data_IF_218993790233
#
_entry.id   IF_218993790233
#
_cell.length_a   1.000
_cell.length_b   1.000
_cell.length_c   1.000
_cell.angle_alpha   90.00
_cell.angle_beta   90.00
_cell.angle_gamma   90.00
#
_symmetry.space_group_name_H-M   'P 1'
#
loop_
_entity.id
_entity.type
_entity.pdbx_description
1 polymer ?
#
# COMPACT_ATOMS: atom_id res chain seq x y z
N UNK A 1 -7.07 -1.34 18.50
CA UNK A 1 -7.76 -2.28 17.56
C UNK A 1 -6.70 -3.75 17.44
N UNK A 2 -7.04 -4.87 17.40
CA UNK A 2 -6.06 -6.09 17.56
C UNK A 2 -6.09 -6.48 15.80
N UNK A 3 -4.66 -6.95 15.93
CA UNK A 3 -4.98 -7.81 14.78
C UNK A 3 -5.58 -8.40 13.95
N UNK A 4 -6.47 -9.43 14.80
CA UNK A 4 -7.56 -10.51 14.57
C UNK A 4 -8.68 -9.33 14.03
N UNK A 5 -9.06 -8.22 14.26
CA UNK A 5 -9.88 -7.08 13.79
C UNK A 5 -9.62 -6.28 12.04
N UNK A 6 -8.66 -5.90 12.34
CA UNK A 6 -7.99 -5.56 11.11
C UNK A 6 -7.87 -6.78 10.34
N UNK A 7 -7.01 -7.77 10.56
CA UNK A 7 -7.63 -9.08 9.29
C UNK A 7 -8.46 -9.31 9.17
N UNK A 8 -9.67 -9.35 10.42
CA UNK A 8 -11.65 -9.51 9.89
C UNK A 8 -11.58 -8.12 8.73
N UNK A 9 -11.39 -7.17 8.79
CA UNK A 9 -11.93 -6.13 7.82
C UNK A 9 -11.28 -6.00 6.66
N UNK A 10 -9.66 -6.57 6.33
CA UNK A 10 -9.03 -6.12 5.26
C UNK A 10 -9.56 -7.71 4.50
N UNK A 11 -9.92 -9.11 4.97
CA UNK A 11 -10.15 -10.15 4.54
C UNK A 11 -11.28 -10.39 3.23
N UNK A 12 -12.82 -10.07 3.32
CA UNK A 12 -13.61 -9.72 2.56
C UNK A 12 -12.73 -9.09 1.47
N UNK A 13 -12.03 -7.98 1.12
CA UNK A 13 -11.75 -6.82 -0.06
C UNK A 13 -10.96 -7.77 -1.10
N UNK A 14 -11.46 -7.51 -2.16
CA UNK A 14 -10.82 -8.55 -3.66
C UNK A 14 -11.03 -9.88 -3.66
N UNK A 15 -11.32 -10.70 -2.96
CA UNK A 15 -12.01 -11.77 -2.73
C UNK A 15 -12.77 -11.88 -3.40
N UNK A 16 -12.40 -13.33 -4.23
CA UNK A 16 -12.86 -14.18 -5.40
C UNK A 16 -14.02 -15.26 -5.06
N UNK A 17 -15.42 -15.21 -5.42
CA UNK A 17 -16.10 -16.18 -4.73
C UNK A 17 -16.33 -17.79 -5.28
N UNK A 18 -15.24 -17.29 -6.58
CA UNK A 18 -15.39 -18.66 -7.75
C UNK A 18 -13.61 -19.53 -7.05
N UNK A 19 -12.78 -19.06 -6.66
CA UNK A 19 -11.27 -19.20 -6.25
C UNK A 19 -11.16 -19.75 -5.02
N UNK A 20 -11.87 -18.71 -4.27
CA UNK A 20 -11.30 -18.15 -2.97
C UNK A 20 -10.11 -17.45 -2.52
N UNK A 21 -9.39 -17.35 -3.41
CA UNK A 21 -8.56 -16.58 -3.70
C UNK A 21 -8.35 -14.95 -3.56
N UNK A 22 -7.75 -13.91 -4.02
CA UNK A 22 -8.05 -12.04 -3.84
C UNK A 22 -7.29 -12.31 -5.49
N UNK A 23 -7.74 -10.73 -5.87
CA UNK A 23 -7.41 -10.23 -6.84
C UNK A 23 -7.91 -8.91 -6.52
N UNK A 24 -6.57 -8.11 -6.37
CA UNK A 24 -6.22 -6.84 -5.91
C UNK A 24 -5.33 -5.95 -6.66
N UNK A 25 -5.81 -5.98 -8.03
CA UNK A 25 -4.47 -5.66 -9.11
C UNK A 25 -4.56 -4.06 -8.74
N UNK A 26 -3.77 -3.69 -8.59
CA UNK A 26 -3.23 -1.91 -8.99
C UNK A 26 -4.37 -1.26 -9.56
N UNK A 27 -4.58 -0.24 -8.91
CA UNK A 27 -5.64 0.77 -9.63
C UNK A 27 -6.96 0.23 -10.09
N UNK A 28 -7.28 -0.38 -9.16
CA UNK A 28 -9.18 -1.23 -9.83
C UNK A 28 -9.44 -1.17 -8.75
N UNK A 29 -10.89 -1.20 -8.21
CA UNK A 29 -11.80 -0.94 -7.49
C UNK A 29 -11.61 -2.00 -5.99
N UNK A 30 -10.73 -3.30 -5.96
CA UNK A 30 -10.38 -3.43 -5.28
C UNK A 30 -9.51 -3.10 -4.57
N UNK A 31 -8.02 -2.76 -4.81
CA UNK A 31 -7.06 -1.70 -4.61
C UNK A 31 -7.80 -0.39 -3.90
N UNK A 32 -8.81 0.17 -4.86
CA UNK A 32 -9.07 1.78 -3.83
C UNK A 32 -9.90 1.06 -2.43
N UNK A 33 -10.48 -0.08 -2.56
CA UNK A 33 -11.09 -0.43 -1.09
C UNK A 33 -9.78 -0.91 -0.22
N UNK A 34 -8.66 -1.24 -0.42
CA UNK A 34 -7.67 -1.95 0.23
C UNK A 34 -7.02 -0.09 0.70
N UNK A 35 -6.72 0.76 -0.35
CA UNK A 35 -6.05 1.77 -0.10
C UNK A 35 -7.06 2.83 0.91
N UNK A 36 -8.37 2.77 0.91
CA UNK A 36 -9.26 3.69 1.59
C UNK A 36 -8.90 2.78 2.96
N UNK A 37 -9.38 1.15 3.51
CA UNK A 37 -8.97 0.58 4.64
C UNK A 37 -7.58 1.18 5.30
N UNK A 38 -6.35 0.99 4.14
CA UNK A 38 -5.50 1.21 4.91
C UNK A 38 -5.42 2.93 5.38
N UNK A 39 -5.39 4.19 4.80
CA UNK A 39 -6.18 5.48 4.97
C UNK A 39 -6.82 5.40 6.36
N UNK A 40 -8.00 4.60 6.42
CA UNK A 40 -8.62 4.94 7.70
C UNK A 40 -7.79 4.26 8.90
N UNK A 41 -7.27 3.07 8.97
CA UNK A 41 -6.28 2.85 10.04
C UNK A 41 -5.06 3.36 10.22
N UNK A 42 -4.60 4.37 9.55
CA UNK A 42 -3.82 5.13 9.80
C UNK A 42 -4.29 6.29 10.41
N UNK A 43 -5.45 7.21 9.63
CA UNK A 43 -6.12 8.28 10.45
C UNK A 43 -6.38 7.80 12.00
N UNK A 44 -7.28 6.95 11.98
CA UNK A 44 -7.85 6.51 13.07
C UNK A 44 -6.81 6.12 14.44
N UNK A 45 -5.62 6.19 14.09
CA UNK A 45 -4.46 6.58 14.96
C UNK A 45 -3.66 7.56 15.16
N UNK A 46 -4.19 8.69 14.22
CA UNK A 46 -3.40 9.90 14.53
C UNK A 46 -2.60 9.95 13.56
N UNK A 47 -2.47 8.81 13.12
CA UNK A 47 -1.11 8.69 12.35
C UNK A 47 -1.25 10.10 10.77
N UNK A 48 -0.01 11.04 10.31
CA UNK A 48 -0.49 11.37 9.21
C UNK A 48 -0.37 11.13 8.07
N UNK A 49 -1.86 10.53 7.80
CA UNK A 49 -1.74 9.82 6.02
C UNK A 49 -1.23 10.74 4.98
N UNK A 50 -0.27 9.78 3.85
CA UNK A 50 0.22 10.81 2.54
C UNK A 50 0.53 10.02 1.62
N UNK A 51 -0.37 10.35 0.58
CA UNK A 51 0.08 9.41 -0.97
C UNK A 51 0.98 9.89 -1.22
N UNK A 52 2.62 9.55 -1.92
CA UNK A 52 3.03 10.20 -2.20
C UNK A 52 3.29 10.04 -4.06
N UNK A 53 3.68 10.98 -4.49
CA UNK A 53 3.77 10.83 -6.24
C UNK A 53 4.21 9.84 -6.82
N UNK A 54 4.59 8.12 -6.35
CA UNK A 54 4.88 7.04 -6.52
C UNK A 54 3.64 6.08 -6.49
N UNK A 55 2.14 6.50 -6.14
CA UNK A 55 1.54 6.10 -6.17
C UNK A 55 1.30 5.04 -4.47
N UNK A 56 2.58 5.25 -3.47
CA UNK A 56 2.57 4.77 -2.27
C UNK A 56 1.78 5.42 -1.35
N UNK A 57 1.34 4.87 -0.03
CA UNK A 57 0.70 5.33 0.56
C UNK A 57 1.11 4.90 1.93
N UNK A 58 1.41 6.35 2.82
CA UNK A 58 2.60 6.59 3.89
C UNK A 58 1.02 6.69 4.89
N UNK A 59 1.82 6.35 6.29
CA UNK A 59 0.96 6.84 7.79
C UNK A 59 2.34 7.03 8.91
N UNK A 60 2.26 7.86 8.73
CA UNK A 60 3.88 8.76 9.65
C UNK A 60 3.29 9.12 10.91
N UNK A 61 4.21 8.44 11.86
CA UNK A 61 4.21 9.17 13.42
C UNK A 61 5.79 10.19 13.31
N UNK A 62 5.33 11.31 13.63
CA UNK A 62 6.31 12.11 13.76
C UNK A 62 6.76 13.01 12.20
N UNK A 63 7.54 14.02 12.22
CA UNK A 63 7.46 14.62 10.72
C UNK A 63 8.51 13.87 9.87
N UNK A 64 8.49 13.35 9.30
CA UNK A 64 9.59 12.87 8.06
C UNK A 64 10.25 13.85 7.67
N UNK A 65 10.88 15.48 7.72
CA UNK A 65 11.43 16.55 7.54
C UNK A 65 12.19 16.04 8.87
N UNK A 66 12.66 15.75 10.00
CA UNK A 66 13.27 15.69 11.23
C UNK A 66 14.73 15.12 11.09
N UNK A 67 14.68 13.73 9.93
CA UNK A 67 16.00 13.37 9.95
C UNK A 67 15.49 11.99 9.55
N UNK A 68 16.54 11.13 10.13
CA UNK A 68 16.35 9.55 9.35
C UNK A 68 14.85 8.72 10.36
N UNK A 69 14.11 7.98 9.20
CA UNK A 69 13.27 7.27 9.97
C UNK A 69 13.10 5.98 9.99
N UNK A 70 12.66 5.42 10.39
CA UNK A 70 12.43 3.94 10.63
C UNK A 70 11.02 3.47 9.72
N UNK A 71 11.31 2.58 8.38
CA UNK A 71 10.11 2.36 7.71
C UNK A 71 9.83 0.84 8.15
N UNK A 72 8.27 0.39 7.90
CA UNK A 72 7.63 -0.89 8.16
C UNK A 72 6.58 -1.21 6.70
N UNK A 73 6.24 -2.09 6.50
CA UNK A 73 4.93 -2.07 5.89
C UNK A 73 5.47 -3.35 4.88
N UNK A 74 4.72 -3.61 3.93
CA UNK A 74 4.32 -4.40 2.65
C UNK A 74 3.59 -3.61 1.16
N UNK A 75 2.49 -4.44 1.00
CA UNK A 75 1.92 -4.17 0.05
C UNK A 75 0.77 -4.45 0.17
N UNK A 76 -0.43 -4.19 -0.41
CA UNK A 76 -1.88 -4.95 -0.43
C UNK A 76 -2.32 -5.03 -1.99
N UNK A 77 -1.70 -5.28 -3.15
CA UNK A 77 -2.08 -5.63 -4.33
C UNK A 77 -1.42 -6.94 -4.08
N UNK A 78 -1.91 -7.58 -5.09
CA UNK A 78 -2.42 -9.24 -5.30
C UNK A 78 -1.82 -9.89 -7.00
N UNK A 79 -0.93 -11.06 -6.98
CA UNK A 79 -1.52 -11.74 -8.05
C UNK A 79 -2.67 -12.21 -8.55
N UNK A 80 -3.07 -12.54 -9.75
CA UNK A 80 -4.35 -13.29 -10.06
C UNK A 80 -4.53 -14.30 -8.54
N UNK A 81 -5.89 -14.31 -8.39
CA UNK A 81 -6.52 -15.39 -7.14
C UNK A 81 -5.01 -15.37 -5.88
N UNK A 82 -4.46 -14.81 -5.79
CA UNK A 82 -3.33 -14.79 -4.55
C UNK A 82 -3.91 -15.24 -3.39
N UNK A 83 -2.72 -15.94 -2.47
CA UNK A 83 -3.28 -15.96 -1.16
C UNK A 83 -3.71 -14.31 -0.07
N UNK A 84 -4.28 -14.51 1.03
CA UNK A 84 -4.55 -13.93 2.19
C UNK A 84 -3.51 -13.04 2.52
N UNK A 85 -2.01 -14.49 2.73
CA UNK A 85 -1.49 -13.21 3.33
C UNK A 85 -0.03 -12.28 2.62
N UNK A 86 0.25 -12.63 1.64
CA UNK A 86 1.63 -12.16 1.05
C UNK A 86 0.99 -10.56 0.45
N UNK A 87 2.31 -9.64 1.12
CA UNK A 87 1.23 -8.20 0.95
C UNK A 87 0.48 -7.94 2.79
N UNK A 88 -0.90 -8.29 2.81
CA UNK A 88 -1.73 -7.69 4.45
C UNK A 88 -1.08 -8.11 5.11
N UNK A 89 0.19 -9.02 5.49
CA UNK A 89 0.39 -9.63 6.73
C UNK A 89 1.16 -8.98 7.11
N UNK A 90 2.12 -8.29 6.39
CA UNK A 90 3.46 -7.12 6.28
C UNK A 90 2.15 -6.06 7.27
N UNK A 91 1.68 -5.47 6.16
CA UNK A 91 0.73 -4.43 6.35
C UNK A 91 0.35 -4.00 7.87
N UNK A 92 -0.77 -5.36 8.38
CA UNK A 92 -1.36 -5.33 9.29
C UNK A 92 -0.81 -5.66 10.10
N UNK A 93 0.34 -6.03 10.29
CA UNK A 93 1.21 -6.64 11.75
C UNK A 93 2.08 -4.98 11.55
N UNK A 94 2.58 -4.59 11.29
CA UNK A 94 3.17 -3.21 11.24
C UNK A 94 2.04 -2.42 12.12
N UNK A 95 0.94 -2.38 11.95
CA UNK A 95 0.06 -1.36 12.60
C UNK A 95 -0.39 -1.90 13.97
N UNK A 96 -0.21 -3.06 13.61
CA UNK A 96 -0.48 -3.67 15.14
C UNK A 96 1.09 -3.37 16.27
N UNK A 97 2.09 -3.87 15.36
CA UNK A 97 3.48 -3.77 16.06
C UNK A 97 3.63 -1.74 16.51
N UNK A 98 2.86 -1.38 16.53
CA UNK A 98 3.28 0.03 16.44
C UNK A 98 2.20 0.27 17.56
N UNK A 99 1.04 -0.34 18.06
CA UNK A 99 -0.22 -0.27 18.85
C UNK A 99 0.40 -1.28 19.84
N UNK A 100 1.17 -2.04 19.73
CA UNK A 100 1.51 -2.82 20.92
C UNK A 100 2.94 -1.74 21.30
N UNK A 101 3.62 -0.99 20.58
CA UNK A 101 4.45 -0.42 20.96
C UNK A 101 3.60 1.01 22.11
N UNK A 102 2.78 1.29 21.32
CA UNK A 102 2.30 2.26 22.32
C UNK A 102 1.83 2.00 23.51
N UNK A 103 1.04 0.73 23.91
CA UNK A 103 0.94 0.12 24.82
C UNK A 103 1.57 -0.23 25.85
N UNK A 104 2.61 -0.12 25.70
CA UNK A 104 4.07 -0.48 26.25
C UNK A 104 4.70 0.58 26.61
N UNK A 105 4.25 1.82 25.76
CA UNK A 105 4.99 3.71 26.28
C UNK A 105 6.19 3.85 25.88
N UNK A 106 6.65 2.54 24.61
CA UNK A 106 7.96 3.04 23.86
C UNK A 106 7.90 4.44 23.91
N UNK A 107 8.94 5.03 23.60
CA UNK A 107 9.81 6.30 23.38
C UNK A 107 10.09 5.79 21.50
N UNK A 108 9.99 6.86 20.85
CA UNK A 108 10.04 6.95 19.39
C UNK A 108 10.89 8.18 19.51
N UNK A 109 12.69 7.44 19.23
CA UNK A 109 13.32 8.70 19.34
C UNK A 109 13.39 9.12 17.59
N UNK A 110 13.05 8.44 16.72
CA UNK A 110 13.18 8.85 14.83
C UNK A 110 11.34 8.88 14.63
N UNK A 111 11.17 9.38 13.18
CA UNK A 111 9.97 9.26 12.69
C UNK A 111 9.50 8.00 12.14
N UNK A 112 8.36 7.45 12.57
CA UNK A 112 8.37 6.07 11.95
C UNK A 112 7.21 5.79 11.07
N UNK A 113 7.70 5.31 9.96
CA UNK A 113 6.06 4.94 8.85
C UNK A 113 5.76 3.58 8.84
N UNK A 114 4.32 3.69 8.63
CA UNK A 114 4.32 2.63 7.80
C UNK A 114 3.62 2.42 6.48
N UNK A 115 4.22 1.93 5.42
CA UNK A 115 3.67 1.98 4.68
C UNK A 115 2.98 0.93 3.88
N UNK A 116 2.32 1.03 2.60
CA UNK A 116 1.79 0.09 1.29
C UNK A 116 2.28 0.43 -0.02
N UNK A 117 3.22 0.02 -0.05
CA UNK A 117 3.54 0.35 -1.49
C UNK A 117 2.80 -0.41 -2.60
N UNK A 118 3.01 0.68 -3.65
CA UNK A 118 2.04 0.61 -5.03
C UNK A 118 2.37 -0.28 -5.79
N UNK A 119 1.57 -1.37 -6.42
CA UNK A 119 2.25 -2.53 -7.26
C UNK A 119 2.91 -3.22 -7.14
N UNK A 120 3.20 -4.01 -5.85
CA UNK A 120 4.32 -4.84 -5.83
C UNK A 120 4.50 -6.12 -6.41
N UNK A 121 3.40 -6.58 -6.88
CA UNK A 121 3.34 -7.75 -7.41
C UNK A 121 3.51 -7.21 -8.94
N UNK A 122 3.28 -6.78 -9.41
CA UNK A 122 3.50 -6.40 -11.02
C UNK A 122 2.51 -7.34 -12.03
N UNK A 123 1.57 -7.46 -11.40
CA UNK A 123 0.86 -8.36 -11.52
C UNK A 123 -0.28 -7.78 -12.86
N UNK A 124 -0.57 -6.29 -12.97
CA UNK A 124 -1.11 -5.49 -13.82
C UNK A 124 -0.39 -5.60 -14.94
N UNK A 125 0.95 -5.18 -14.62
CA UNK A 125 1.79 -3.74 -15.60
C UNK A 125 2.79 -4.77 -15.96
N UNK A 126 3.63 -6.04 -15.81
CA UNK A 126 3.94 -6.56 -15.75
C UNK A 126 5.61 -6.38 -15.77
N UNK A 127 5.70 -5.01 -14.63
CA UNK A 127 6.89 -4.99 -13.62
C UNK A 127 6.66 -4.91 -12.04
N UNK A 128 7.50 -6.08 -11.70
CA UNK A 128 6.93 -5.93 -10.34
C UNK A 128 7.74 -5.17 -9.52
N UNK A 129 7.33 -4.35 -8.33
CA UNK A 129 7.44 -3.28 -7.20
C UNK A 129 7.73 -1.61 -7.91
N UNK A 130 6.84 -1.48 -8.49
CA UNK A 130 6.92 0.08 -9.38
C UNK A 130 6.89 0.89 -8.46
N UNK A 131 6.03 1.07 -7.59
CA UNK A 131 6.13 2.25 -6.09
C UNK A 131 7.05 2.13 -5.25
N UNK A 132 7.96 1.21 -4.97
CA UNK A 132 9.13 0.62 -4.32
C UNK A 132 10.46 1.01 -5.12
N UNK A 133 9.98 1.02 -6.28
CA UNK A 133 11.63 1.13 -7.17
C UNK A 133 11.46 2.63 -7.86
N UNK A 134 10.27 2.98 -8.01
CA UNK A 134 9.68 4.90 -7.97
C UNK A 134 10.82 5.66 -7.02
N UNK A 135 9.78 4.70 -5.90
CA UNK A 135 10.75 5.93 -4.58
C UNK A 135 12.46 5.15 -3.97
N UNK A 136 12.87 4.25 -4.51
CA UNK A 136 14.15 4.06 -4.49
C UNK A 136 15.04 5.11 -5.50
N UNK A 137 14.23 5.41 -6.81
CA UNK A 137 15.20 6.02 -7.73
C UNK A 137 15.58 5.24 -9.16
N UNK A 138 15.19 3.53 -8.76
CA UNK A 138 15.46 2.09 -9.73
C UNK A 138 14.50 2.32 -10.65
N UNK A 139 13.50 2.85 -10.66
CA UNK A 139 12.75 3.10 -12.07
C UNK A 139 12.20 5.00 -11.75
N UNK A 140 12.23 5.22 -13.79
CA UNK A 140 12.19 6.43 -13.74
C UNK A 140 10.25 6.77 -14.06
N UNK A 141 9.77 7.95 -13.84
CA UNK A 141 8.60 8.44 -14.32
C UNK A 141 8.40 8.27 -15.79
N UNK A 142 9.25 8.42 -16.47
CA UNK A 142 8.77 7.96 -17.83
C UNK A 142 8.88 6.55 -18.34
N UNK A 143 9.70 5.93 -17.60
CA UNK A 143 9.55 3.92 -17.51
C UNK A 143 8.27 3.58 -16.84
N UNK A 144 7.99 4.06 -15.68
CA UNK A 144 6.56 3.69 -15.33
C UNK A 144 5.49 3.86 -15.93
N UNK A 145 5.05 5.38 -16.74
CA UNK A 145 4.62 5.47 -17.91
C UNK A 145 4.43 4.67 -19.10
N UNK A 146 5.26 4.61 -19.47
CA UNK A 146 5.69 3.52 -20.42
C UNK A 146 4.58 1.97 -20.14
N UNK A 147 4.77 1.78 -19.51
CA UNK A 147 4.03 0.38 -18.83
C UNK A 147 2.83 0.16 -19.04
N UNK A 148 2.10 -0.94 -19.88
CA UNK A 148 0.86 -1.49 -20.17
C UNK A 148 0.31 -2.46 -19.59
N UNK A 149 -0.64 -2.69 -19.24
CA UNK A 149 -1.87 -4.00 -18.67
C UNK A 149 -1.88 -4.61 -20.10
N UNK A 150 -2.60 -5.76 -19.94
CA UNK A 150 -2.85 -6.79 -20.74
C UNK A 150 -4.23 -6.12 -21.45
N UNK A 151 -4.69 -5.12 -21.15
CA UNK A 151 -6.01 -4.69 -22.21
C UNK A 151 -5.39 -2.91 -23.04
N UNK A 152 -3.86 -3.04 -22.86
CA UNK A 152 -3.03 -1.89 -23.37
C UNK A 152 -3.24 -0.64 -22.67
N UNK A 153 -3.58 -0.66 -21.63
CA UNK A 153 -4.29 0.70 -20.38
C UNK A 153 -3.09 0.77 -20.07
N UNK A 154 -2.29 2.38 -20.30
CA UNK A 154 -1.23 2.62 -19.39
C UNK A 154 -1.65 2.85 -18.05
N UNK A 155 -0.16 2.95 -17.15
CA UNK A 155 -0.31 3.22 -15.71
C UNK A 155 -0.72 4.42 -15.35
N UNK A 156 -0.21 5.68 -16.56
CA UNK A 156 -1.10 6.67 -15.60
C UNK A 156 -2.97 6.61 -15.92
N UNK A 157 -3.38 6.45 -17.36
CA UNK A 157 -4.72 5.94 -17.33
C UNK A 157 -5.27 5.45 -17.07
N UNK A 158 -5.16 4.02 -15.44
CA UNK A 158 -5.14 3.75 -14.98
C UNK A 158 -5.20 3.97 -13.65
N UNK A 159 -4.21 5.34 -13.21
CA UNK A 159 -4.16 6.34 -12.61
C UNK A 159 -5.37 7.24 -12.50
N UNK A 160 -5.87 7.74 -13.32
CA UNK A 160 -6.52 8.31 -14.21
C UNK A 160 -7.94 8.18 -13.07
N UNK A 161 -8.17 6.62 -14.11
CA UNK A 161 -9.41 5.95 -13.86
C UNK A 161 -9.92 5.97 -12.93
N UNK A 162 -8.82 5.70 -11.48
CA UNK A 162 -9.17 5.41 -10.02
C UNK A 162 -9.02 6.82 -9.74
N UNK A 163 -8.80 7.83 -10.05
CA UNK A 163 -9.11 9.32 -9.24
C UNK A 163 -7.79 10.10 -9.36
N UNK A 164 -6.62 9.47 -9.97
CA UNK A 164 -5.29 9.69 -8.94
C UNK A 164 -4.65 10.84 -10.06
N UNK A 165 -4.01 12.04 -10.71
CA UNK A 165 -3.48 12.65 -11.51
C UNK A 165 -2.03 11.85 -11.65
N UNK A 166 -1.42 11.49 -12.52
CA UNK A 166 -0.29 10.58 -12.64
C UNK A 166 1.30 11.52 -12.48
N UNK A 167 1.09 12.87 -13.06
CA UNK A 167 2.08 14.05 -12.69
C UNK A 167 2.09 14.76 -11.13
N UNK A 168 1.17 14.66 -10.57
CA UNK A 168 1.82 14.96 -9.46
C UNK A 168 1.84 14.86 -8.16
#
# INVERSE_FOLDING_TARGET
MTFHSMWAELLPIGRSSASGGYRRFAWTGADADCRAWFRTQAESRGLRYELDRNGNQWAWLGDPAEGDAVVTGSHLDSVPDGGAFDGPLGVVSSFAALDELRARKAEFTRPLAIVNFGDEEGARFGLACVGSRLAAGQLTVEQAHRLTDGDGITLPQAMERAGYDPDT
#
